data_IF_832572243409
#
_entry.id   IF_832572243409
#
_cell.length_a   1.000
_cell.length_b   1.000
_cell.length_c   1.000
_cell.angle_alpha   90.00
_cell.angle_beta   90.00
_cell.angle_gamma   90.00
#
_symmetry.space_group_name_H-M   'P 1'
#
loop_
_entity.id
_entity.type
_entity.pdbx_description
1 polymer ?
#
# COMPACT_ATOMS: atom_id res chain seq x y z
N UNK A 1 0.27 9.13 -4.97
CA UNK A 1 1.05 7.92 -3.84
C UNK A 1 1.15 6.66 -4.11
N UNK A 2 2.48 6.32 -4.55
CA UNK A 2 2.34 4.75 -4.94
C UNK A 2 2.97 4.14 -3.18
N UNK A 3 2.30 3.01 -2.82
CA UNK A 3 1.94 2.04 -1.69
C UNK A 3 2.35 1.05 -1.93
N UNK A 4 3.69 0.15 -1.30
CA UNK A 4 4.31 -1.22 -1.38
C UNK A 4 4.32 -1.58 -0.73
N UNK A 5 3.55 -2.91 -0.22
CA UNK A 5 3.88 -3.90 0.87
C UNK A 5 4.39 -5.20 0.53
N UNK A 6 5.06 -6.25 1.51
CA UNK A 6 5.03 -7.85 1.02
C UNK A 6 3.96 -8.55 1.05
N UNK A 7 3.51 -9.32 0.15
CA UNK A 7 2.64 -10.55 0.69
C UNK A 7 3.37 -11.21 1.57
N UNK A 8 2.67 -11.59 2.68
CA UNK A 8 3.05 -12.43 3.89
C UNK A 8 3.11 -14.16 3.31
N UNK A 9 2.67 -14.84 2.38
CA UNK A 9 2.28 -15.60 1.87
C UNK A 9 3.54 -16.51 0.82
N UNK A 10 3.48 -14.92 -0.19
CA UNK A 10 4.71 -15.81 -1.45
C UNK A 10 5.92 -14.59 -1.09
N UNK A 11 5.99 -13.58 -0.17
CA UNK A 11 6.75 -12.48 0.03
C UNK A 11 7.03 -11.40 -1.60
N UNK A 12 6.23 -11.98 -2.25
CA UNK A 12 5.85 -10.98 -3.54
C UNK A 12 5.86 -9.60 -3.08
N UNK A 13 6.05 -8.96 -3.99
CA UNK A 13 5.53 -6.85 -3.79
C UNK A 13 4.19 -6.67 -4.42
N UNK A 14 3.21 -6.01 -3.52
CA UNK A 14 2.29 -5.55 -4.26
C UNK A 14 2.06 -4.23 -3.80
N UNK A 15 2.41 -3.39 -5.24
CA UNK A 15 1.98 -1.83 -5.21
C UNK A 15 0.87 -1.92 -5.63
N UNK A 16 0.21 -0.97 -4.61
CA UNK A 16 -0.89 -0.26 -4.92
C UNK A 16 -0.60 1.27 -5.26
N UNK A 17 -1.27 1.86 -6.19
CA UNK A 17 -0.89 3.21 -6.21
C UNK A 17 -2.71 3.76 -6.17
N UNK A 18 -2.45 5.18 -5.29
CA UNK A 18 -3.59 5.81 -4.49
C UNK A 18 -3.39 6.71 -4.46
N UNK A 19 -5.04 7.58 -4.19
CA UNK A 19 -4.24 9.33 -4.50
C UNK A 19 -4.35 9.67 -3.60
N UNK A 20 -4.44 9.25 -2.02
CA UNK A 20 -3.79 9.68 -1.08
C UNK A 20 -2.59 10.42 -0.89
N UNK A 21 -2.60 11.53 -0.42
CA UNK A 21 -1.10 12.19 0.16
C UNK A 21 -0.12 11.73 0.75
N UNK A 22 -0.92 10.95 1.95
CA UNK A 22 -0.36 10.33 3.01
C UNK A 22 -1.09 9.69 3.61
N UNK A 23 -0.57 8.92 4.74
CA UNK A 23 -0.98 7.61 5.40
C UNK A 23 -2.30 8.22 6.37
N UNK A 24 -2.61 9.25 6.82
CA UNK A 24 -3.68 9.95 7.17
C UNK A 24 -5.28 9.92 6.47
N UNK A 25 -4.49 10.35 5.21
CA UNK A 25 -5.66 10.50 3.75
C UNK A 25 -5.77 8.90 3.42
N UNK A 26 -5.03 8.39 3.15
CA UNK A 26 -4.89 6.93 2.84
C UNK A 26 -6.39 6.26 4.33
N UNK A 27 -5.96 6.41 5.65
CA UNK A 27 -7.03 5.98 6.84
C UNK A 27 -8.09 6.42 6.25
N UNK A 28 -8.71 7.85 6.14
CA UNK A 28 -9.50 8.52 6.31
C UNK A 28 -10.29 7.72 4.90
N UNK A 29 -10.03 7.30 3.24
CA UNK A 29 -10.53 6.83 1.93
C UNK A 29 -10.70 5.48 2.69
N UNK A 30 -10.30 4.64 3.00
CA UNK A 30 -10.12 3.34 2.97
C UNK A 30 -10.54 2.77 4.24
N UNK A 31 -10.06 3.51 5.59
CA UNK A 31 -10.13 2.78 6.88
C UNK A 31 -8.38 2.42 7.31
N UNK A 32 -8.84 2.41 8.64
CA UNK A 32 -7.36 1.72 8.72
C UNK A 32 -6.67 0.23 8.13
N UNK A 33 -7.81 -0.31 7.81
CA UNK A 33 -7.61 -1.83 7.49
C UNK A 33 -7.83 -1.64 5.80
N UNK A 34 -6.66 -2.10 4.90
CA UNK A 34 -6.67 -1.91 3.55
C UNK A 34 -7.01 -3.99 3.01
N UNK A 35 -8.03 -3.97 2.43
CA UNK A 35 -7.75 -4.88 1.67
C UNK A 35 -6.61 -5.14 0.62
N UNK A 36 -5.84 -5.96 -0.02
CA UNK A 36 -5.29 -6.27 -0.87
C UNK A 36 -4.84 -7.67 -1.07
N UNK A 37 -4.97 -7.70 -2.88
CA UNK A 37 -4.71 -9.18 -3.35
C UNK A 37 -3.41 -8.92 -3.64
N UNK A 38 -2.70 -10.27 -3.46
CA UNK A 38 -1.58 -10.47 -4.04
C UNK A 38 -1.34 -10.78 -5.44
N UNK A 39 -1.20 -10.33 -6.75
CA UNK A 39 -1.46 -10.78 -8.03
C UNK A 39 -0.50 -12.32 -8.41
N UNK A 40 0.32 -12.09 -7.30
CA UNK A 40 1.35 -13.04 -7.58
C UNK A 40 1.05 -14.48 -7.11
N UNK A 41 0.15 -14.75 -6.04
CA UNK A 41 -0.15 -16.06 -5.33
C UNK A 41 -2.19 -16.00 -5.53
N UNK A 42 -2.07 -14.43 -5.72
CA UNK A 42 -4.07 -14.74 -5.34
C UNK A 42 -4.58 -14.37 -3.87
N UNK A 43 -3.77 -14.03 -2.93
CA UNK A 43 -3.61 -14.50 -1.80
C UNK A 43 -4.06 -13.13 -1.44
N UNK A 44 -5.59 -12.81 -0.85
CA UNK A 44 -6.20 -11.73 -0.64
C UNK A 44 -6.51 -11.87 1.09
N UNK A 45 -5.85 -10.05 1.53
CA UNK A 45 -5.61 -9.58 3.34
C UNK A 45 -5.66 -8.22 3.14
N UNK A 46 -6.33 -8.18 4.67
CA UNK A 46 -6.29 -6.59 5.16
C UNK A 46 -5.00 -6.77 5.41
N UNK A 47 -4.76 -5.14 5.16
CA UNK A 47 -3.35 -5.04 5.75
C UNK A 47 -3.52 -3.60 6.75
N UNK A 48 -3.06 -3.35 7.71
CA UNK A 48 -2.94 -2.07 8.71
C UNK A 48 -2.43 -0.88 7.64
N UNK A 49 -2.60 0.24 7.53
CA UNK A 49 -2.24 1.23 6.74
C UNK A 49 -0.73 1.37 7.50
N UNK A 50 -0.58 1.13 8.47
CA UNK A 50 1.01 0.97 8.86
C UNK A 50 1.57 0.40 8.33
N UNK A 51 0.91 -0.97 7.95
CA UNK A 51 2.26 -1.96 6.90
C UNK A 51 2.54 -2.01 5.78
N UNK A 52 1.97 -0.85 5.58
CA UNK A 52 2.06 -0.44 4.06
C UNK A 52 3.18 0.90 4.04
N UNK A 53 4.64 0.48 3.08
CA UNK A 53 5.17 1.49 3.03
C UNK A 53 5.12 2.41 1.52
N UNK A 54 4.47 3.88 1.72
CA UNK A 54 4.90 4.41 1.20
C UNK A 54 6.43 4.39 0.30
N UNK A 55 5.75 4.40 -1.26
CA UNK A 55 7.11 5.01 -2.01
C UNK A 55 7.09 6.33 -2.26
N UNK A 56 7.51 7.12 -1.71
CA UNK A 56 7.53 8.38 -2.10
C UNK A 56 8.40 8.56 -3.73
N UNK A 57 7.38 9.66 -4.48
CA UNK A 57 8.26 9.39 -5.85
C UNK A 57 9.07 10.26 -5.08
N UNK A 58 10.17 10.80 -5.64
CA UNK A 58 11.34 11.59 -5.73
C UNK A 58 11.06 12.81 -6.78
N UNK A 59 10.05 13.67 -6.08
CA UNK A 59 9.92 14.86 -7.11
C UNK A 59 11.24 15.63 -6.57
N UNK A 60 11.88 15.29 -6.11
CA UNK A 60 12.98 16.26 -5.83
C UNK A 60 12.70 17.50 -6.78
N UNK A 61 11.84 18.88 -6.61
CA UNK A 61 12.06 20.29 -7.24
C UNK A 61 12.99 20.95 -6.66
N UNK A 62 14.50 21.20 -7.78
CA UNK A 62 15.23 21.71 -7.24
C UNK A 62 14.91 23.32 -7.91
#
# INVERSE_FOLDING_TARGET
MKICTKCAKCRSEINLKTNASDRFGLAKKNGERINLSCNSCGTKKKYHVDELKAEESKVVSF
#
